data_IF_105283577448
#
_entry.id   IF_105283577448
#
_cell.length_a   1.000
_cell.length_b   1.000
_cell.length_c   1.000
_cell.angle_alpha   90.00
_cell.angle_beta   90.00
_cell.angle_gamma   90.00
#
_symmetry.space_group_name_H-M   'P 1'
#
loop_
_entity.id
_entity.type
_entity.pdbx_description
1 polymer ?
#
# COMPACT_ATOMS: atom_id res chain seq x y z
N UNK A 1 1.63 -42.52 19.66
CA UNK A 1 2.89 -42.43 18.55
C UNK A 1 1.99 -41.64 17.33
N UNK A 2 2.58 -40.61 17.38
CA UNK A 2 2.27 -38.88 16.87
C UNK A 2 3.32 -39.23 15.36
N UNK A 3 2.91 -39.58 14.26
CA UNK A 3 3.70 -39.38 13.20
C UNK A 3 3.86 -37.79 12.81
N UNK A 4 5.76 -38.07 12.45
CA UNK A 4 6.27 -36.43 12.11
C UNK A 4 5.50 -36.72 10.81
N UNK A 5 5.20 -35.21 10.52
CA UNK A 5 4.63 -35.11 9.35
C UNK A 5 6.21 -34.46 8.81
N UNK A 6 6.47 -34.67 7.69
CA UNK A 6 7.58 -34.28 6.67
C UNK A 6 7.08 -32.55 6.56
N UNK A 7 8.76 -31.93 6.65
CA UNK A 7 8.79 -30.31 6.75
C UNK A 7 9.20 -30.36 5.06
N UNK A 8 7.81 -29.98 4.23
CA UNK A 8 7.96 -29.73 2.98
C UNK A 8 8.63 -28.58 2.79
N UNK A 9 10.13 -28.48 2.37
CA UNK A 9 10.64 -27.17 2.01
C UNK A 9 9.85 -26.42 1.13
N UNK A 10 9.71 -24.57 1.76
CA UNK A 10 8.75 -24.22 0.77
C UNK A 10 9.54 -23.18 -0.29
N UNK A 11 9.16 -23.89 -1.46
CA UNK A 11 9.86 -23.39 -2.66
C UNK A 11 10.23 -21.58 -2.45
N UNK A 12 11.36 -21.21 -2.23
CA UNK A 12 12.29 -20.33 -2.37
C UNK A 12 11.72 -19.74 -4.12
N UNK A 13 11.06 -19.02 -3.90
CA UNK A 13 10.46 -18.40 -5.89
C UNK A 13 12.05 -17.31 -5.69
N UNK A 14 12.89 -17.64 -6.40
CA UNK A 14 14.30 -17.24 -7.41
C UNK A 14 13.55 -15.82 -8.12
N UNK A 15 13.32 -14.89 -7.75
CA UNK A 15 12.84 -13.65 -8.73
C UNK A 15 14.40 -13.66 -9.63
N UNK A 16 13.92 -13.85 -11.23
CA UNK A 16 14.31 -14.35 -12.51
C UNK A 16 14.72 -12.85 -13.18
N UNK A 17 15.10 -12.11 -12.25
CA UNK A 17 16.14 -10.90 -12.64
C UNK A 17 17.75 -11.02 -13.42
N UNK A 18 17.43 -11.80 -14.29
CA UNK A 18 18.98 -11.79 -15.12
C UNK A 18 20.13 -11.53 -14.36
N UNK A 19 20.71 -12.38 -13.44
CA UNK A 19 22.17 -12.33 -13.44
C UNK A 19 22.55 -13.44 -14.80
N UNK A 20 22.98 -12.07 -15.38
CA UNK A 20 23.88 -11.86 -16.74
C UNK A 20 25.26 -13.08 -16.20
N UNK A 21 25.46 -14.26 -17.27
CA UNK A 21 26.73 -15.12 -16.92
C UNK A 21 28.30 -14.36 -17.11
N UNK A 22 28.10 -13.00 -16.73
CA UNK A 22 29.71 -13.26 -17.19
C UNK A 22 30.41 -13.18 -16.33
N UNK A 23 31.64 -13.84 -16.79
CA UNK A 23 32.70 -13.97 -15.84
C UNK A 23 32.93 -13.23 -14.63
N UNK A 24 32.59 -13.94 -13.59
CA UNK A 24 32.87 -13.55 -12.42
C UNK A 24 34.51 -12.99 -12.22
N UNK A 25 35.00 -12.07 -11.94
CA UNK A 25 36.10 -10.83 -11.41
C UNK A 25 36.56 -11.79 -10.57
N UNK A 26 38.20 -12.37 -10.92
CA UNK A 26 38.52 -12.79 -10.04
C UNK A 26 39.08 -12.76 -8.71
N UNK A 27 38.64 -11.14 -8.32
CA UNK A 27 38.65 -10.63 -6.88
C UNK A 27 36.93 -10.62 -6.58
N UNK A 28 36.76 -11.32 -5.78
CA UNK A 28 35.49 -11.67 -4.78
C UNK A 28 35.40 -10.73 -4.20
N UNK A 29 36.37 -10.18 -3.50
CA UNK A 29 36.08 -8.62 -2.49
C UNK A 29 35.22 -7.92 -3.32
N UNK A 30 35.92 -7.23 -4.25
CA UNK A 30 35.48 -6.07 -5.01
C UNK A 30 33.93 -6.48 -5.99
N UNK A 31 33.51 -7.86 -6.11
CA UNK A 31 32.23 -7.90 -6.23
C UNK A 31 31.33 -8.23 -5.45
N UNK A 32 32.11 -8.62 -3.88
CA UNK A 32 31.21 -8.64 -2.69
C UNK A 32 30.68 -6.99 -2.82
N UNK A 33 31.81 -5.77 -2.38
CA UNK A 33 31.70 -4.69 -2.28
C UNK A 33 30.67 -3.98 -3.40
N UNK A 34 30.35 -4.62 -4.38
CA UNK A 34 29.49 -4.04 -5.51
C UNK A 34 28.23 -4.46 -5.17
N UNK A 35 28.40 -5.41 -4.70
CA UNK A 35 26.77 -6.33 -4.06
C UNK A 35 25.76 -5.21 -2.93
N UNK A 36 27.06 -5.24 -2.05
CA UNK A 36 26.45 -4.23 -0.99
C UNK A 36 26.38 -3.28 -0.92
N UNK A 37 26.99 -2.27 -1.74
CA UNK A 37 26.98 -1.13 -2.27
C UNK A 37 25.62 -0.93 -3.24
N UNK A 38 25.70 -2.01 -4.34
CA UNK A 38 23.97 -1.25 -5.04
C UNK A 38 22.83 -2.16 -4.20
N UNK A 39 23.04 -2.75 -2.98
CA UNK A 39 21.70 -3.25 -2.43
C UNK A 39 21.20 -1.93 -1.58
N UNK A 40 23.04 -1.26 -1.00
CA UNK A 40 22.48 0.01 0.20
C UNK A 40 21.68 1.05 -0.38
N UNK A 41 22.08 1.29 -1.82
CA UNK A 41 21.63 2.06 -2.63
C UNK A 41 20.47 2.25 -2.76
N UNK A 42 19.42 0.88 -3.61
CA UNK A 42 18.15 0.28 -3.35
C UNK A 42 17.45 0.28 -1.94
N UNK A 43 18.32 0.12 -1.17
CA UNK A 43 17.42 0.33 0.29
C UNK A 43 17.34 1.82 0.24
N UNK A 44 18.41 2.62 0.34
CA UNK A 44 18.02 4.20 0.55
C UNK A 44 16.94 4.46 -0.57
N UNK A 45 17.41 5.02 -1.40
CA UNK A 45 16.18 4.92 -2.91
C UNK A 45 14.33 4.37 -1.92
N UNK A 46 13.84 3.38 -2.06
CA UNK A 46 12.96 2.63 -1.16
C UNK A 46 12.65 2.97 0.04
N UNK A 47 13.17 3.99 1.13
CA UNK A 47 13.19 4.23 2.54
C UNK A 47 12.66 6.24 2.36
N UNK A 48 13.17 6.46 0.57
CA UNK A 48 12.82 7.75 0.44
C UNK A 48 11.84 7.88 -0.58
N UNK A 49 11.56 7.03 -1.16
CA UNK A 49 10.14 6.75 -1.81
C UNK A 49 9.16 6.63 -0.90
N UNK A 50 9.34 5.35 0.25
CA UNK A 50 8.42 5.33 1.42
C UNK A 50 7.73 6.36 2.18
N UNK A 51 8.81 7.53 2.60
CA UNK A 51 8.92 8.68 2.85
C UNK A 51 7.89 9.66 2.11
N UNK A 52 8.09 9.75 0.41
CA UNK A 52 7.75 10.46 -0.36
C UNK A 52 6.08 9.83 -0.14
N UNK A 53 5.81 9.04 -0.41
CA UNK A 53 4.37 8.36 -0.40
C UNK A 53 3.43 8.57 0.77
N UNK A 54 4.75 8.68 1.93
CA UNK A 54 3.64 9.03 3.11
C UNK A 54 3.13 10.38 3.36
N UNK A 55 3.89 11.22 2.55
CA UNK A 55 3.66 12.32 2.45
C UNK A 55 2.72 12.87 1.90
N UNK A 56 2.82 11.92 0.45
CA UNK A 56 1.22 11.89 -0.34
C UNK A 56 0.08 11.42 0.08
N UNK A 57 -0.01 10.51 1.27
CA UNK A 57 -0.91 10.11 1.73
C UNK A 57 -1.61 11.27 3.23
N UNK A 58 -0.73 12.06 3.46
CA UNK A 58 -1.17 13.18 4.07
C UNK A 58 -1.68 14.37 4.03
N UNK A 59 -0.92 14.54 2.47
CA UNK A 59 -1.93 15.59 1.81
C UNK A 59 -3.55 15.38 1.17
N UNK A 60 -3.19 13.93 0.63
CA UNK A 60 -4.85 13.13 0.56
C UNK A 60 -5.83 13.26 1.90
N UNK A 61 -5.47 13.19 2.74
CA UNK A 61 -5.88 13.30 3.96
C UNK A 61 -6.69 14.62 4.36
N UNK A 62 -5.74 15.87 3.83
CA UNK A 62 -5.96 17.15 4.09
C UNK A 62 -6.96 17.71 2.92
N UNK A 63 -6.93 16.96 2.05
CA UNK A 63 -7.93 17.13 0.56
C UNK A 63 -9.13 16.66 1.48
N UNK A 64 -9.42 15.75 1.82
CA UNK A 64 -10.40 15.00 2.56
C UNK A 64 -10.93 15.93 3.57
N UNK A 65 -10.40 16.40 4.20
CA UNK A 65 -11.08 16.99 5.46
C UNK A 65 -11.19 18.72 4.93
N UNK A 66 -10.47 18.92 3.69
CA UNK A 66 -11.24 20.32 2.98
C UNK A 66 -12.59 19.78 2.23
N UNK A 67 -12.35 19.05 1.64
CA UNK A 67 -14.09 18.44 1.06
C UNK A 67 -15.26 18.24 2.25
N UNK A 68 -14.87 17.73 3.34
CA UNK A 68 -15.68 17.54 4.34
C UNK A 68 -16.12 18.91 4.67
N UNK A 69 -15.08 19.59 4.63
CA UNK A 69 -15.55 21.19 5.44
C UNK A 69 -16.55 21.90 4.21
N UNK A 70 -16.37 21.74 3.10
CA UNK A 70 -16.64 22.25 2.07
C UNK A 70 -18.09 21.73 1.79
N UNK A 71 -18.54 20.22 2.11
CA UNK A 71 -19.58 19.65 1.75
C UNK A 71 -21.15 20.26 3.20
N UNK A 72 -20.15 20.87 4.26
CA UNK A 72 -20.93 21.57 5.24
C UNK A 72 -21.50 22.54 5.10
N UNK A 73 -21.15 23.59 3.79
CA UNK A 73 -21.36 24.60 3.70
C UNK A 73 -23.09 24.96 2.77
N UNK A 74 -23.92 25.56 2.88
CA UNK A 74 -25.26 25.84 2.11
C UNK A 74 -25.37 25.29 0.64
N UNK A 75 -26.42 25.07 -0.09
CA UNK A 75 -26.20 25.30 -1.21
C UNK A 75 -26.15 26.79 -1.58
N UNK A 76 -26.82 28.00 -0.91
CA UNK A 76 -26.55 29.07 -1.02
C UNK A 76 -25.65 29.57 -1.45
N UNK A 77 -24.61 28.98 -0.63
CA UNK A 77 -22.99 29.40 -0.26
C UNK A 77 -21.63 28.53 -2.01
N UNK A 78 -22.25 27.78 -1.86
CA UNK A 78 -22.22 26.46 -3.18
C UNK A 78 -22.02 27.68 -4.36
N UNK A 79 -23.30 28.00 -4.81
CA UNK A 79 -23.75 28.79 -6.07
C UNK A 79 -22.92 30.14 -5.83
N UNK A 80 -23.30 30.84 -4.44
CA UNK A 80 -23.07 31.97 -4.75
C UNK A 80 -21.38 32.16 -5.42
N UNK A 81 -20.24 30.88 -4.84
CA UNK A 81 -18.87 31.40 -5.01
C UNK A 81 -18.38 30.20 -6.12
N UNK A 82 -19.42 29.48 -6.73
CA UNK A 82 -19.71 28.81 -8.13
C UNK A 82 -18.55 27.60 -7.53
N UNK A 83 -19.00 26.99 -6.97
CA UNK A 83 -18.00 25.92 -5.63
C UNK A 83 -18.23 24.59 -6.24
N UNK A 84 -19.20 24.61 -6.87
CA UNK A 84 -19.91 23.09 -7.49
C UNK A 84 -18.61 22.11 -8.54
N UNK A 85 -18.34 22.81 -9.47
CA UNK A 85 -17.27 21.92 -10.20
C UNK A 85 -15.87 22.35 -9.90
N UNK A 86 -15.51 23.12 -8.98
CA UNK A 86 -13.87 22.65 -8.76
C UNK A 86 -14.15 21.82 -7.31
N UNK A 87 -15.50 21.60 -6.46
CA UNK A 87 -15.17 20.69 -5.50
C UNK A 87 -15.37 19.56 -6.18
N UNK A 88 -16.20 19.06 -6.77
CA UNK A 88 -15.76 17.99 -7.73
C UNK A 88 -14.66 17.19 -8.69
N UNK A 89 -14.39 18.64 -9.16
CA UNK A 89 -13.11 18.57 -9.95
C UNK A 89 -12.09 17.83 -9.01
N UNK A 90 -11.84 18.50 -7.71
CA UNK A 90 -10.70 18.51 -6.61
C UNK A 90 -11.09 16.89 -5.93
N UNK A 91 -12.19 16.36 -5.74
CA UNK A 91 -12.38 15.62 -5.02
C UNK A 91 -11.75 14.29 -6.56
N UNK A 92 -12.76 14.11 -7.29
CA UNK A 92 -12.25 12.85 -8.28
C UNK A 92 -10.61 12.61 -8.59
N UNK A 93 -10.27 13.97 -8.91
CA UNK A 93 -8.78 13.99 -8.95
C UNK A 93 -8.06 13.59 -8.21
N UNK A 94 -7.83 13.98 -6.74
CA UNK A 94 -7.10 13.76 -5.48
C UNK A 94 -7.43 12.03 -5.35
N UNK A 95 -8.62 11.51 -5.72
CA UNK A 95 -9.27 9.83 -5.48
C UNK A 95 -8.24 9.16 -6.66
N UNK A 96 -7.87 9.82 -7.56
CA UNK A 96 -6.49 9.36 -8.60
C UNK A 96 -5.65 9.21 -8.58
N UNK A 97 -4.93 10.66 -8.21
CA UNK A 97 -3.67 10.83 -7.48
C UNK A 97 -3.68 10.14 -6.34
N UNK A 98 -4.41 9.70 -5.29
CA UNK A 98 -4.25 9.08 -4.35
C UNK A 98 -4.03 7.46 -5.08
N UNK A 99 -4.79 6.44 -5.89
CA UNK A 99 -4.87 5.33 -6.34
C UNK A 99 -3.03 5.09 -6.91
N UNK A 100 -2.69 6.04 -7.20
CA UNK A 100 -1.21 5.87 -7.58
C UNK A 100 -0.30 5.87 -6.89
N UNK A 101 -0.55 6.55 -5.54
CA UNK A 101 -0.09 6.79 -4.07
C UNK A 101 0.11 5.23 -3.93
N UNK A 102 -0.99 4.80 -3.72
CA UNK A 102 -1.41 2.87 -3.07
C UNK A 102 -0.84 2.45 -4.37
N UNK A 103 -0.85 2.31 -5.54
CA UNK A 103 0.23 1.34 -6.66
C UNK A 103 1.52 1.01 -6.18
N UNK A 104 2.13 2.46 -6.17
CA UNK A 104 3.63 3.23 -5.60
C UNK A 104 4.15 2.43 -4.26
N UNK A 105 3.08 2.26 -3.32
CA UNK A 105 3.57 1.85 -2.09
C UNK A 105 3.57 0.75 -2.12
N UNK A 106 2.85 -0.44 -2.62
CA UNK A 106 3.42 -1.76 -3.36
C UNK A 106 4.08 -2.22 -3.48
N UNK A 107 4.69 -1.36 -4.69
CA UNK A 107 5.10 -1.36 -5.82
C UNK A 107 7.26 -1.29 -5.28
N UNK A 108 6.74 -0.16 -4.07
CA UNK A 108 8.24 0.01 -2.82
C UNK A 108 8.09 -0.31 -1.71
N UNK A 109 6.85 -1.37 -1.63
CA UNK A 109 7.21 -2.37 -0.87
C UNK A 109 8.87 -3.24 -0.39
N UNK A 110 9.52 -3.31 0.81
CA UNK A 110 10.60 -4.12 0.40
C UNK A 110 9.78 -5.27 1.10
N UNK A 111 8.36 -5.94 1.05
CA UNK A 111 8.05 -7.23 1.10
C UNK A 111 8.01 -7.45 -0.35
N UNK A 112 8.36 -8.99 -0.31
CA UNK A 112 7.28 -9.66 -1.75
C UNK A 112 6.30 -9.85 -1.52
N UNK A 113 5.96 -9.24 -3.23
CA UNK A 113 4.31 -9.73 -3.16
C UNK A 113 3.56 -10.99 -2.44
N UNK A 114 4.09 -12.07 -2.80
CA UNK A 114 3.68 -13.01 -2.52
C UNK A 114 3.69 -12.93 -0.53
N UNK A 115 4.18 -12.47 0.22
CA UNK A 115 4.43 -12.03 1.42
C UNK A 115 2.79 -11.17 1.60
N UNK A 116 2.64 -10.29 0.86
CA UNK A 116 2.02 -9.36 1.28
C UNK A 116 0.56 -10.08 0.90
N UNK A 117 0.44 -10.60 -0.33
CA UNK A 117 -0.98 -11.27 -0.25
C UNK A 117 -0.56 -12.98 -1.24
N UNK A 118 -1.62 -14.00 -0.84
CA UNK A 118 -1.43 -15.34 -0.88
C UNK A 118 -1.56 -15.44 -2.75
N UNK A 119 -2.17 -14.47 -3.26
CA UNK A 119 -2.49 -14.32 -5.08
C UNK A 119 -1.75 -13.13 -5.34
N UNK A 120 -0.54 -12.96 -5.82
CA UNK A 120 0.12 -11.56 -6.48
C UNK A 120 -0.60 -11.12 -7.74
N UNK A 121 -1.07 -12.23 -8.14
CA UNK A 121 -1.76 -11.45 -9.69
C UNK A 121 -2.99 -11.49 -9.80
N UNK A 122 -3.56 -11.32 -8.25
CA UNK A 122 -4.98 -11.27 -7.80
C UNK A 122 -4.60 -9.20 -7.80
N UNK A 123 -4.01 -9.17 -6.79
CA UNK A 123 -3.75 -7.91 -5.92
C UNK A 123 -3.22 -7.34 -7.46
N UNK A 124 -2.43 -7.23 -8.28
CA UNK A 124 -1.79 -6.77 -9.11
C UNK A 124 -3.10 -6.18 -9.92
N UNK A 125 -4.23 -6.67 -10.32
CA UNK A 125 -5.19 -6.71 -11.07
C UNK A 125 -6.32 -5.63 -10.10
N UNK A 126 -6.03 -5.73 -9.11
CA UNK A 126 -7.07 -4.99 -7.95
C UNK A 126 -6.28 -3.49 -7.83
N UNK A 127 -4.99 -3.39 -7.97
CA UNK A 127 -4.59 -2.42 -8.19
C UNK A 127 -4.42 -1.36 -9.16
N UNK A 128 -4.20 -2.51 -10.71
CA UNK A 128 -4.41 -2.01 -11.73
C UNK A 128 -5.61 -1.26 -11.92
N UNK A 129 -6.95 -2.26 -11.57
CA UNK A 129 -8.10 -1.32 -11.19
C UNK A 129 -8.27 -0.29 -10.81
N UNK A 130 -8.41 -0.25 -9.50
CA UNK A 130 -8.30 0.96 -8.66
C UNK A 130 -7.56 2.15 -9.52
N UNK A 131 -6.62 2.42 -10.24
CA UNK A 131 -5.89 3.31 -10.52
C UNK A 131 -7.06 3.70 -12.20
N UNK A 132 -7.65 2.75 -12.64
CA UNK A 132 -7.75 2.81 -13.86
C UNK A 132 -9.50 3.62 -13.66
N UNK A 133 -10.12 2.60 -12.89
CA UNK A 133 -11.47 3.09 -12.58
C UNK A 133 -11.60 4.36 -11.38
N UNK A 134 -10.31 4.64 -10.62
CA UNK A 134 -10.87 6.57 -10.29
C UNK A 134 -10.41 7.28 -11.51
N UNK A 135 -9.49 6.80 -12.57
CA UNK A 135 -8.90 7.89 -13.59
C UNK A 135 -10.71 8.26 -14.59
N UNK A 136 -11.37 7.00 -14.58
CA UNK A 136 -11.93 7.35 -15.60
C UNK A 136 -13.44 8.47 -15.32
N UNK A 137 -13.53 8.60 -14.17
CA UNK A 137 -14.73 9.45 -13.27
C UNK A 137 -14.11 10.66 -13.77
N UNK A 138 -12.28 10.94 -13.21
CA UNK A 138 -11.92 12.47 -13.10
C UNK A 138 -12.22 12.41 -14.45
N UNK A 139 -12.19 11.95 -15.55
CA UNK A 139 -11.84 12.42 -16.81
C UNK A 139 -12.95 13.12 -16.99
N UNK A 140 -14.17 11.95 -16.59
CA UNK A 140 -15.75 12.35 -17.27
C UNK A 140 -16.08 13.88 -16.67
N UNK A 141 -15.61 13.83 -15.29
CA UNK A 141 -16.11 14.94 -14.91
C UNK A 141 -15.57 16.14 -14.89
N UNK A 142 -14.53 16.13 -15.35
CA UNK A 142 -13.31 17.47 -16.14
C UNK A 142 -14.53 17.43 -17.65
N UNK A 143 -15.04 17.06 -18.45
CA UNK A 143 -15.80 16.90 -19.47
C UNK A 143 -17.36 17.45 -19.10
N UNK A 144 -17.85 17.20 -18.22
CA UNK A 144 -18.91 17.67 -18.04
C UNK A 144 -19.83 16.84 -16.70
N UNK A 145 -19.62 17.75 -16.09
CA UNK A 145 -20.25 17.46 -14.07
C UNK A 145 -21.72 16.92 -14.69
N UNK A 146 -22.90 18.32 -15.18
CA UNK A 146 -24.02 18.28 -15.23
C UNK A 146 -24.09 16.97 -15.85
N UNK A 147 -23.76 16.05 -16.82
CA UNK A 147 -24.05 14.77 -17.54
C UNK A 147 -23.19 13.75 -17.01
N UNK A 148 -22.12 13.68 -16.29
CA UNK A 148 -21.37 12.36 -15.74
C UNK A 148 -21.42 12.52 -14.18
N UNK A 149 -22.05 13.51 -13.46
CA UNK A 149 -21.89 13.44 -12.13
C UNK A 149 -22.30 12.10 -11.42
N UNK A 150 -23.45 11.61 -11.91
CA UNK A 150 -24.49 10.33 -11.41
C UNK A 150 -23.33 9.12 -11.71
N UNK A 151 -22.41 8.69 -12.81
CA UNK A 151 -22.75 7.86 -13.49
C UNK A 151 -20.75 7.84 -13.01
N UNK A 152 -20.12 9.01 -12.58
CA UNK A 152 -18.57 9.36 -12.02
C UNK A 152 -19.13 8.96 -10.34
N UNK A 153 -19.83 9.66 -9.72
CA UNK A 153 -20.04 8.61 -8.54
C UNK A 153 -20.25 7.60 -8.33
N UNK A 154 -21.32 7.12 -8.74
CA UNK A 154 -21.23 5.47 -8.85
C UNK A 154 -20.04 4.82 -9.19
N UNK A 155 -18.93 5.42 -10.05
CA UNK A 155 -18.23 4.37 -10.33
C UNK A 155 -16.79 4.72 -9.60
N UNK A 156 -16.92 5.81 -8.80
CA UNK A 156 -15.86 5.92 -7.64
C UNK A 156 -16.25 5.27 -6.31
N UNK A 157 -17.23 5.22 -5.84
CA UNK A 157 -18.15 4.16 -5.32
C UNK A 157 -17.56 2.69 -5.41
N UNK A 158 -17.70 2.17 -6.49
CA UNK A 158 -17.58 0.86 -6.82
C UNK A 158 -16.22 1.00 -6.49
N UNK A 159 -15.51 1.63 -6.69
CA UNK A 159 -14.08 1.99 -7.01
C UNK A 159 -13.26 1.98 -5.56
N UNK A 160 -14.09 2.43 -4.22
CA UNK A 160 -14.07 2.17 -3.14
C UNK A 160 -14.10 0.97 -2.50
N UNK A 161 -14.69 0.15 -3.21
CA UNK A 161 -14.65 -1.33 -2.81
C UNK A 161 -13.41 -1.65 -2.70
N UNK A 162 -12.61 -1.60 -4.22
CA UNK A 162 -10.94 -2.02 -4.30
C UNK A 162 -10.51 -1.83 -3.75
N UNK A 163 -10.94 -0.07 -2.78
CA UNK A 163 -10.00 0.37 -2.08
C UNK A 163 -9.53 -0.29 -0.44
N UNK A 164 -11.11 -0.45 -0.10
CA UNK A 164 -11.21 -1.30 1.24
C UNK A 164 -10.48 -2.68 1.54
N UNK A 165 -10.58 -3.38 -0.18
CA UNK A 165 -9.60 -4.60 -0.06
C UNK A 165 -8.17 -4.04 0.03
N UNK A 166 -8.15 -3.29 -0.55
CA UNK A 166 -6.26 -2.71 -0.49
C UNK A 166 -6.15 -2.37 1.43
N UNK A 167 -6.75 -1.69 1.84
CA UNK A 167 -7.01 -1.42 3.06
C UNK A 167 -7.05 -2.28 4.17
N UNK A 168 -7.53 -3.58 3.55
CA UNK A 168 -7.37 -4.84 4.11
C UNK A 168 -6.05 -5.51 3.91
N UNK A 169 -5.60 -5.42 3.25
CA UNK A 169 -4.34 -6.45 2.69
C UNK A 169 -3.41 -5.50 3.81
N UNK A 170 -3.25 -3.96 3.42
CA UNK A 170 -2.21 -3.19 4.55
C UNK A 170 -2.31 -3.47 5.75
N UNK A 171 -3.65 -3.42 6.36
CA UNK A 171 -3.88 -4.04 8.15
C UNK A 171 -3.54 -5.18 8.21
N UNK A 172 -3.98 -6.06 7.39
CA UNK A 172 -3.26 -7.70 7.59
C UNK A 172 -1.81 -7.60 7.56
N UNK A 173 -1.15 -6.61 6.92
CA UNK A 173 0.17 -6.96 6.96
C UNK A 173 1.10 -6.25 8.24
N UNK A 174 0.27 -4.52 7.93
CA UNK A 174 0.04 -3.98 9.62
C UNK A 174 0.59 -4.83 11.02
N UNK A 175 -0.95 -5.75 10.56
CA UNK A 175 -1.13 -6.42 11.93
C UNK A 175 -0.13 -7.56 12.25
N UNK A 176 0.26 -8.33 11.12
CA UNK A 176 1.29 -9.50 10.97
C UNK A 176 2.61 -9.12 11.60
N UNK A 177 3.05 -8.20 11.27
CA UNK A 177 4.93 -7.34 11.63
C UNK A 177 4.39 -6.87 13.62
N UNK A 178 3.32 -6.22 14.05
CA UNK A 178 3.24 -6.40 15.36
C UNK A 178 3.29 -7.09 15.89
N UNK A 179 2.37 -8.76 15.63
CA UNK A 179 2.53 -9.90 16.30
C UNK A 179 3.85 -10.43 16.46
N UNK A 180 4.97 -10.03 15.27
CA UNK A 180 6.58 -10.68 14.95
C UNK A 180 7.73 -9.78 15.97
N UNK A 181 7.23 -8.98 16.78
CA UNK A 181 7.93 -8.35 17.71
C UNK A 181 7.44 -8.85 19.16
N UNK A 182 8.38 -9.87 19.79
CA UNK A 182 8.62 -10.53 21.27
C UNK A 182 8.32 -9.46 22.42
N UNK A 183 7.57 -8.70 22.57
CA UNK A 183 7.61 -7.76 23.71
C UNK A 183 6.53 -8.83 25.09
N UNK A 184 7.43 -8.28 26.09
CA UNK A 184 6.45 -8.85 27.37
C UNK A 184 5.84 -8.86 27.64
N UNK A 185 4.38 -8.66 27.04
CA UNK A 185 3.18 -8.16 26.78
C UNK A 185 2.39 -8.77 25.93
N UNK A 186 2.86 -10.31 25.96
CA UNK A 186 2.11 -10.61 24.60
C UNK A 186 0.55 -11.07 24.64
N UNK A 187 -0.26 -11.27 25.64
CA UNK A 187 -1.43 -11.46 25.27
C UNK A 187 -2.39 -10.36 25.32
N UNK A 188 -2.14 -9.26 25.70
CA UNK A 188 -2.96 -8.03 25.96
C UNK A 188 -2.60 -7.18 23.94
N UNK A 189 -1.20 -7.44 23.58
CA UNK A 189 -1.09 -6.80 22.79
C UNK A 189 -1.54 -7.70 21.39
N UNK A 190 -1.80 -9.12 21.28
CA UNK A 190 -2.11 -9.99 20.43
C UNK A 190 -3.88 -9.71 20.39
N UNK A 191 -4.38 -9.32 21.45
CA UNK A 191 -6.15 -8.92 21.30
C UNK A 191 -6.29 -7.61 21.01
N UNK A 192 -5.67 -6.77 21.43
CA UNK A 192 -5.50 -5.41 20.37
C UNK A 192 -5.28 -5.28 19.19
N UNK A 193 -3.82 -6.00 18.86
CA UNK A 193 -3.87 -6.72 17.46
C UNK A 193 -4.95 -7.17 16.30
N UNK A 194 -5.77 -8.07 17.18
CA UNK A 194 -6.67 -8.37 16.49
C UNK A 194 -8.21 -7.75 15.98
N UNK A 195 -8.38 -7.05 17.06
CA UNK A 195 -9.63 -5.66 17.26
C UNK A 195 -8.90 -4.86 15.59
N UNK A 196 -7.29 -4.62 16.31
CA UNK A 196 -7.44 -3.50 15.38
C UNK A 196 -7.39 -3.95 14.00
N UNK A 197 -7.05 -5.07 13.32
CA UNK A 197 -7.38 -5.53 11.74
C UNK A 197 -8.87 -5.77 11.58
N UNK A 198 -9.80 -6.16 12.84
CA UNK A 198 -11.25 -6.30 12.38
C UNK A 198 -11.87 -5.10 12.10
N UNK A 199 -11.40 -3.77 12.92
CA UNK A 199 -11.82 -2.54 12.59
C UNK A 199 -11.45 -1.92 11.66
N UNK A 200 -10.23 -2.13 11.29
CA UNK A 200 -9.44 -1.68 9.60
C UNK A 200 -10.03 -2.61 8.72
N UNK A 201 -10.10 -3.16 8.43
CA UNK A 201 -10.89 -4.13 7.46
C UNK A 201 -12.54 -4.18 7.40
N UNK A 202 -13.54 -3.91 8.69
CA UNK A 202 -14.64 -3.77 8.60
C UNK A 202 -15.05 -2.79 8.34
N UNK A 203 -14.58 -1.54 9.13
CA UNK A 203 -14.92 -0.55 8.90
C UNK A 203 -15.21 0.26 7.66
N UNK A 204 -14.12 0.40 6.82
CA UNK A 204 -13.77 0.70 5.54
C UNK A 204 -14.69 0.34 4.39
N UNK A 205 -14.95 -1.42 4.53
CA UNK A 205 -16.13 -2.12 4.16
C UNK A 205 -17.38 -1.15 3.86
N UNK A 206 -17.70 -1.16 5.35
CA UNK A 206 -19.52 -0.86 6.29
C UNK A 206 -19.62 0.65 5.26
N UNK A 207 -18.21 1.50 5.07
CA UNK A 207 -18.20 3.16 4.79
C UNK A 207 -18.77 3.10 3.57
N UNK A 208 -18.13 2.10 2.30
CA UNK A 208 -17.95 2.12 0.95
C UNK A 208 -18.96 1.31 0.74
N UNK A 209 -19.91 0.40 1.06
CA UNK A 209 -21.42 -0.56 1.07
C UNK A 209 -21.98 0.92 1.64
N UNK A 210 -22.24 1.61 2.57
CA UNK A 210 -23.47 2.55 2.77
C UNK A 210 -23.53 3.59 2.22
N UNK A 211 -22.32 4.32 1.50
CA UNK A 211 -22.23 5.07 0.88
C UNK A 211 -22.77 4.84 -0.80
N UNK A 212 -22.81 3.64 -1.40
CA UNK A 212 -23.67 3.23 -2.38
C UNK A 212 -24.97 3.54 -2.31
N UNK A 213 -25.04 2.58 -1.31
CA UNK A 213 -26.51 2.84 -0.68
C UNK A 213 -27.60 4.00 -0.36
N UNK A 214 -26.65 5.11 0.16
CA UNK A 214 -27.51 5.67 0.77
C UNK A 214 -27.62 6.73 -0.72
N UNK A 215 -26.65 6.86 -1.25
CA UNK A 215 -26.27 7.35 -2.13
C UNK A 215 -28.07 7.15 -3.72
N UNK A 216 -27.97 6.03 -3.90
CA UNK A 216 -28.87 5.28 -4.72
C UNK A 216 -30.00 5.15 -4.20
N UNK A 217 -30.25 5.00 -2.88
CA UNK A 217 -31.57 4.96 -2.04
C UNK A 217 -32.33 6.03 -1.68
N UNK A 218 -31.90 7.56 -1.14
CA UNK A 218 -32.02 8.61 -0.65
C UNK A 218 -32.00 9.35 -2.10
N UNK A 219 -33.75 9.89 -1.96
CA UNK A 219 -34.03 10.88 -3.32
C UNK A 219 -33.11 12.24 -2.60
N UNK A 220 -32.45 12.82 -3.75
CA UNK A 220 -32.14 14.01 -4.47
C UNK A 220 -31.02 14.39 -3.55
N UNK A 221 -30.66 15.89 -3.49
CA UNK A 221 -29.38 16.75 -2.91
C UNK A 221 -29.08 16.08 -1.31
N UNK A 222 -29.73 15.56 -1.03
CA UNK A 222 -29.70 14.77 0.86
C UNK A 222 -28.49 13.32 0.48
N UNK A 223 -29.19 12.73 -0.49
CA UNK A 223 -28.30 11.26 -0.46
C UNK A 223 -27.35 11.54 -1.23
N UNK A 224 -26.63 12.64 -1.81
CA UNK A 224 -25.35 12.77 -2.33
C UNK A 224 -24.49 13.53 -1.54
N UNK A 225 -25.10 14.64 -0.27
CA UNK A 225 -24.71 14.94 0.94
C UNK A 225 -24.09 13.74 1.94
N UNK A 226 -24.96 13.22 1.99
CA UNK A 226 -24.45 12.06 3.26
C UNK A 226 -23.44 11.00 2.69
N UNK A 227 -23.76 10.62 1.36
CA UNK A 227 -22.54 9.77 0.76
C UNK A 227 -21.44 10.49 1.06
N UNK A 228 -21.00 11.65 0.22
CA UNK A 228 -20.02 12.35 0.70
C UNK A 228 -19.22 12.44 1.91
N UNK A 229 -19.96 12.71 3.29
CA UNK A 229 -19.99 12.87 4.57
C UNK A 229 -19.17 11.19 4.99
N UNK A 230 -19.65 9.76 3.88
CA UNK A 230 -19.24 8.80 4.22
C UNK A 230 -17.75 8.37 3.34
N UNK A 231 -18.02 8.90 2.06
CA UNK A 231 -16.57 9.19 1.47
C UNK A 231 -15.41 9.52 1.96
N UNK A 232 -15.68 10.82 2.24
CA UNK A 232 -14.69 11.48 3.29
C UNK A 232 -13.88 11.04 4.17
N UNK A 233 -14.84 10.30 5.14
CA UNK A 233 -14.54 10.06 6.14
C UNK A 233 -13.60 8.43 6.15
N UNK A 234 -14.08 7.75 4.96
CA UNK A 234 -13.82 6.35 4.02
C UNK A 234 -12.38 7.02 3.47
N UNK A 235 -12.16 7.65 2.94
CA UNK A 235 -10.51 7.99 2.29
C UNK A 235 -9.98 8.89 3.23
N UNK A 236 -10.32 9.44 4.44
CA UNK A 236 -8.91 10.16 5.33
C UNK A 236 -8.79 8.69 6.33
N UNK A 237 -9.67 7.83 6.82
CA UNK A 237 -9.39 6.52 7.03
C UNK A 237 -8.61 5.17 6.01
N UNK A 238 -8.57 5.34 4.85
CA UNK A 238 -7.66 4.45 3.99
C UNK A 238 -6.20 5.48 3.93
N UNK A 239 -6.42 7.08 3.43
CA UNK A 239 -5.28 7.14 3.66
C UNK A 239 -4.05 7.23 5.25
N UNK A 240 -4.85 6.89 5.89
CA UNK A 240 -4.34 6.53 6.81
C UNK A 240 -3.78 5.52 7.53
N UNK A 241 -4.23 4.31 6.72
CA UNK A 241 -4.15 3.01 6.75
C UNK A 241 -2.69 3.03 6.11
N UNK A 242 -2.57 3.18 4.87
CA UNK A 242 -1.73 3.88 3.45
C UNK A 242 -0.40 4.42 4.23
N UNK A 243 -0.57 5.53 4.72
CA UNK A 243 0.22 6.30 5.37
C UNK A 243 1.00 5.28 6.60
N UNK A 244 0.52 4.45 7.81
CA UNK A 244 1.05 3.71 8.40
C UNK A 244 1.84 2.61 7.60
N UNK A 245 1.41 2.17 6.70
CA UNK A 245 2.18 1.24 6.08
C UNK A 245 3.56 1.75 5.70
N UNK A 246 3.04 3.17 4.88
CA UNK A 246 4.40 3.57 4.25
C UNK A 246 5.37 3.49 5.27
N UNK A 247 5.42 4.05 6.48
CA UNK A 247 5.94 4.51 7.65
C UNK A 247 6.60 3.20 8.15
N UNK A 248 5.75 1.84 8.14
CA UNK A 248 6.15 0.66 8.60
C UNK A 248 7.63 0.10 7.75
N UNK A 249 7.39 0.47 5.79
CA UNK A 249 8.17 -0.24 5.17
C UNK A 249 9.25 0.79 5.58
N UNK A 250 9.11 1.61 5.54
CA UNK A 250 10.39 2.88 5.71
C UNK A 250 11.44 2.51 6.49
N UNK A 251 10.47 2.32 8.10
CA UNK A 251 11.32 1.96 9.34
C UNK A 251 12.09 0.43 8.82
N UNK A 252 11.50 -0.79 8.47
CA UNK A 252 12.03 -1.47 7.90
C UNK A 252 13.21 -1.88 7.17
N UNK A 253 13.36 -0.94 5.87
CA UNK A 253 14.09 -1.21 4.93
C UNK A 253 15.01 0.24 5.63
N UNK A 254 15.02 1.06 6.40
CA UNK A 254 16.03 1.58 7.50
C UNK A 254 17.06 0.91 8.33
N UNK A 255 16.10 0.01 8.99
CA UNK A 255 16.67 -1.45 9.95
C UNK A 255 17.56 -2.07 9.03
N UNK A 256 17.58 -2.89 7.73
CA UNK A 256 17.92 -3.25 7.15
C UNK A 256 19.31 -2.78 6.95
N UNK A 257 18.99 -1.62 6.09
CA UNK A 257 20.18 -0.76 5.76
C UNK A 257 21.28 -0.60 6.98
N UNK A 258 20.48 -0.66 8.09
CA UNK A 258 21.73 -0.05 9.73
C UNK A 258 21.80 -1.72 9.69
N UNK A 259 21.67 -3.24 9.67
CA UNK A 259 22.10 -4.37 9.69
C UNK A 259 22.96 -4.00 8.70
N UNK A 260 22.66 -4.21 7.85
CA UNK A 260 23.78 -4.74 6.38
C UNK A 260 25.08 -3.50 6.60
N UNK A 261 25.25 -2.49 6.92
CA UNK A 261 26.66 -2.01 7.41
C UNK A 261 26.97 -2.20 9.01
N UNK A 262 26.56 -2.54 9.84
CA UNK A 262 27.04 -3.79 10.54
C UNK A 262 27.64 -4.06 10.88
N UNK A 263 26.85 -5.59 9.88
CA UNK A 263 27.98 -6.47 9.36
C UNK A 263 28.86 -6.39 8.58
N UNK A 264 28.92 -5.79 7.41
CA UNK A 264 30.04 -5.38 6.65
C UNK A 264 31.15 -4.81 7.49
N UNK A 265 30.71 -3.45 8.46
CA UNK A 265 31.93 -3.30 8.92
C UNK A 265 32.75 -4.21 10.03
N UNK A 266 31.92 -5.13 10.97
CA UNK A 266 32.35 -5.74 11.61
C UNK A 266 32.85 -7.42 11.00
N UNK A 267 32.71 -7.42 9.46
CA UNK A 267 33.29 -8.71 8.78
C UNK A 267 34.80 -8.44 8.98
N UNK A 268 35.41 -9.63 9.69
CA UNK A 268 37.15 -9.51 9.73
C UNK A 268 37.87 -9.51 8.50
N UNK A 269 38.82 -8.87 8.34
CA UNK A 269 39.73 -8.46 7.63
C UNK A 269 40.14 -9.46 7.08
N UNK A 270 40.38 -10.90 7.94
CA UNK A 270 40.86 -11.61 7.25
C UNK A 270 40.31 -13.09 6.53
N UNK A 271 39.02 -13.15 6.59
CA UNK A 271 38.08 -14.01 6.16
C UNK A 271 38.60 -14.43 5.03
N UNK A 272 39.31 -15.56 4.27
CA UNK A 272 39.39 -15.97 3.04
C UNK A 272 38.32 -16.71 2.88
N UNK A 273 37.64 -16.45 1.83
CA UNK A 273 37.06 -17.13 0.63
C UNK A 273 36.04 -19.00 1.02
N UNK A 274 35.62 -18.38 2.39
CA UNK A 274 34.82 -19.86 2.64
C UNK A 274 33.20 -19.00 2.71
N UNK A 275 33.14 -18.19 2.10
CA UNK A 275 31.85 -17.68 1.60
C UNK A 275 31.59 -18.31 0.04
N UNK A 276 31.89 -19.99 0.32
CA UNK A 276 31.02 -20.71 -0.53
C UNK A 276 29.70 -20.63 0.06
N UNK A 277 28.98 -19.73 -1.23
CA UNK A 277 27.47 -19.75 -0.97
C UNK A 277 27.20 -21.21 -1.10
N UNK A 278 26.88 -21.38 -0.13
CA UNK A 278 25.99 -22.95 -0.31
C UNK A 278 24.32 -22.23 -0.69
N UNK A 279 24.29 -22.32 -2.20
CA UNK A 279 23.43 -22.80 -2.93
C UNK A 279 23.11 -24.03 -3.22
N UNK A 280 22.14 -24.94 -2.16
CA UNK A 280 22.61 -25.84 -1.74
C UNK A 280 20.80 -26.09 -2.55
N UNK A 281 20.77 -25.95 -4.20
CA UNK A 281 20.19 -26.11 -5.03
C UNK A 281 19.88 -26.41 -6.42
N UNK A 282 21.43 -26.04 -6.97
CA UNK A 282 21.86 -26.81 -8.37
C UNK A 282 22.50 -27.92 -8.20
N UNK A 283 22.05 -29.38 -8.60
CA UNK A 283 22.27 -30.20 -8.76
C UNK A 283 21.91 -30.26 -10.47
N UNK A 284 22.83 -29.59 -11.29
CA UNK A 284 22.73 -30.12 -12.99
C UNK A 284 23.41 -31.45 -12.53
N UNK A 285 22.45 -31.95 -13.03
CA UNK A 285 22.47 -33.82 -13.84
C UNK A 285 23.01 -32.77 -14.80
N UNK A 286 24.40 -34.13 -15.43
CA UNK A 286 24.48 -34.57 -16.86
C UNK A 286 23.52 -34.55 -17.77
#
# INVERSE_FOLDING_TARGET
MAQAQPLIPKSGHFDTDTFLCCALPTDAQAVSSAFVNDRLLRLRSMSKMNFALAIGCLVYIGVNVVSFIINTLSEETMDKYKLDLPFHLVEFWATFFFSLVEAYIIVFSPRSLGEIYARPAFLKFIIFFNVVSSFVPACLVTFSLEIFEVPGHNLEYVNELALAFLDAVMAMQLSYVARRQPSLHEAQTAAAGTLWTAVAIGVPLLLAVAQILIYNLMSGDSGEVWAHYLEFTFAIGSATVSFLFCMDNKFLVDQLQATMIREWCNAPSSAPSKLQLQCSGCVVSP
#
